data_IF_769204472526
#
_entry.id   IF_769204472526
#
_cell.length_a   1.000
_cell.length_b   1.000
_cell.length_c   1.000
_cell.angle_alpha   90.00
_cell.angle_beta   90.00
_cell.angle_gamma   90.00
#
_symmetry.space_group_name_H-M   'P 1'
#
loop_
_entity.id
_entity.type
_entity.pdbx_description
1 polymer ?
#
# COMPACT_ATOMS: atom_id res chain seq x y z
N UNK A 1 -3.09 2.61 -9.19
CA UNK A 1 -1.96 1.73 -9.41
C UNK A 1 -1.91 0.37 -9.93
N UNK A 2 -2.48 -0.46 -8.85
CA UNK A 2 -2.78 -2.21 -8.83
C UNK A 2 -2.74 -2.55 -10.17
N UNK A 3 -4.17 -1.96 -10.39
CA UNK A 3 -5.49 -2.57 -11.65
C UNK A 3 -4.12 -1.98 -13.10
N UNK A 4 -3.86 -1.01 -12.90
CA UNK A 4 -2.86 -0.82 -14.14
C UNK A 4 -1.76 -1.98 -13.89
N UNK A 5 -0.70 -2.65 -13.38
CA UNK A 5 0.08 -3.96 -12.89
C UNK A 5 -0.85 -4.99 -13.47
N UNK A 6 -1.75 -5.39 -12.86
CA UNK A 6 -3.26 -6.66 -12.86
C UNK A 6 -3.22 -6.66 -14.35
N UNK A 7 -3.46 -5.39 -15.43
CA UNK A 7 -4.01 -6.04 -16.89
C UNK A 7 -2.15 -5.68 -17.60
N UNK A 8 -1.37 -5.01 -16.97
CA UNK A 8 -0.08 -5.40 -17.62
C UNK A 8 0.45 -6.92 -18.21
N UNK A 9 -0.10 -7.51 -16.56
CA UNK A 9 0.85 -8.87 -16.71
C UNK A 9 -0.25 -9.79 -16.91
N UNK A 10 -1.47 -9.73 -16.93
CA UNK A 10 -2.62 -10.89 -17.25
C UNK A 10 -3.70 -10.56 -18.13
N UNK A 11 -4.18 -9.45 -18.47
CA UNK A 11 -5.10 -8.43 -19.61
C UNK A 11 -6.39 -8.64 -19.08
N UNK A 12 -6.38 -8.47 -17.75
CA UNK A 12 -7.29 -8.69 -16.71
C UNK A 12 -7.80 -7.49 -16.14
N UNK A 13 -8.79 -6.85 -16.26
CA UNK A 13 -9.32 -6.33 -15.35
C UNK A 13 -9.92 -6.52 -13.76
N UNK A 14 -9.67 -6.67 -12.60
CA UNK A 14 -10.19 -7.56 -11.64
C UNK A 14 -11.46 -6.66 -11.60
N UNK A 15 -12.54 -7.95 -11.44
CA UNK A 15 -13.97 -7.20 -11.38
C UNK A 15 -13.97 -6.91 -9.81
N UNK A 16 -15.07 -5.34 -9.76
CA UNK A 16 -15.82 -4.77 -8.61
C UNK A 16 -15.18 -5.10 -6.83
N UNK A 17 -15.36 -6.80 -6.92
CA UNK A 17 -15.48 -7.69 -5.57
C UNK A 17 -14.59 -7.23 -4.69
N UNK A 18 -13.35 -7.02 -4.84
CA UNK A 18 -12.25 -6.48 -4.03
C UNK A 18 -11.25 -8.04 -3.56
N UNK A 19 -11.73 -9.00 -3.32
CA UNK A 19 -11.64 -10.58 -2.92
C UNK A 19 -10.37 -10.37 -3.91
N UNK A 20 -10.32 -11.58 -5.28
CA UNK A 20 -9.93 -11.23 -6.35
C UNK A 20 -8.49 -10.67 -5.91
N UNK A 21 -8.76 -9.32 -6.43
CA UNK A 21 -7.73 -8.45 -6.48
C UNK A 21 -5.80 -8.91 -4.93
N UNK A 22 -6.89 -9.46 -3.92
CA UNK A 22 -6.22 -9.55 -3.07
C UNK A 22 -5.24 -11.16 -3.02
N UNK A 23 -6.00 -11.86 -4.16
CA UNK A 23 -5.56 -13.05 -4.38
C UNK A 23 -3.68 -12.67 -5.37
N UNK A 24 -5.13 -11.92 -6.20
CA UNK A 24 -3.72 -11.58 -7.98
C UNK A 24 -2.94 -11.53 -7.55
N UNK A 25 -2.71 -9.90 -6.87
CA UNK A 25 -1.77 -8.92 -6.14
C UNK A 25 -2.01 -8.97 -4.95
N UNK A 26 -1.27 -9.92 -3.92
CA UNK A 26 -1.22 -10.05 -2.36
C UNK A 26 -0.75 -8.77 -1.95
N UNK A 27 -1.06 -8.13 -0.92
CA UNK A 27 -0.30 -6.65 -0.25
C UNK A 27 0.68 -7.17 1.05
N UNK A 28 1.98 -7.54 1.12
CA UNK A 28 2.90 -8.43 1.71
C UNK A 28 2.73 -8.30 3.44
N UNK A 29 2.89 -7.05 3.56
CA UNK A 29 2.39 -6.40 4.49
C UNK A 29 1.46 -6.96 5.66
N UNK A 30 0.34 -7.48 4.87
CA UNK A 30 -0.88 -8.01 5.82
C UNK A 30 -0.95 -9.77 5.72
N UNK A 31 -0.41 -10.44 4.20
CA UNK A 31 -0.18 -11.50 3.85
C UNK A 31 1.02 -12.36 3.98
N UNK A 32 2.15 -11.77 4.30
CA UNK A 32 3.58 -12.20 4.98
C UNK A 32 4.55 -12.85 3.80
N UNK A 33 5.63 -13.40 3.91
CA UNK A 33 6.55 -14.15 2.72
C UNK A 33 6.06 -15.59 2.37
N UNK A 34 5.27 -16.19 3.34
CA UNK A 34 5.25 -17.50 3.47
C UNK A 34 3.67 -17.96 2.22
N UNK A 35 2.81 -17.07 2.29
CA UNK A 35 1.58 -16.77 1.71
C UNK A 35 1.92 -16.48 0.14
N UNK A 36 2.68 -15.57 -0.11
CA UNK A 36 3.20 -14.81 -1.30
C UNK A 36 4.05 -15.92 -1.99
N UNK A 37 4.63 -16.69 -1.11
CA UNK A 37 5.78 -17.72 -1.60
C UNK A 37 4.89 -19.16 -2.47
N UNK A 38 3.51 -18.85 -2.33
CA UNK A 38 2.77 -20.32 -2.43
C UNK A 38 1.98 -19.43 -3.91
N UNK A 39 1.95 -18.17 -4.29
CA UNK A 39 1.58 -18.01 -5.62
C UNK A 39 2.95 -18.40 -6.30
N UNK A 40 1.76 -18.47 -7.86
CA UNK A 40 2.32 -18.92 -9.43
C UNK A 40 3.22 -17.88 -9.86
N UNK A 41 3.97 -18.13 -10.63
CA UNK A 41 4.62 -17.27 -11.08
C UNK A 41 4.57 -17.14 -12.92
N UNK A 42 4.31 -15.41 -13.14
CA UNK A 42 5.28 -14.35 -12.29
C UNK A 42 4.09 -13.95 -11.48
N UNK A 43 4.56 -13.54 -10.53
CA UNK A 43 3.98 -12.97 -9.16
C UNK A 43 3.91 -11.03 -9.37
N UNK A 44 2.99 -10.84 -9.07
CA UNK A 44 2.82 -9.08 -9.07
C UNK A 44 2.45 -9.28 -7.27
N UNK A 45 3.25 -8.57 -6.41
CA UNK A 45 3.16 -8.26 -5.37
C UNK A 45 3.20 -6.77 -5.00
N UNK A 46 2.59 -6.08 -3.89
CA UNK A 46 2.76 -4.52 -3.78
C UNK A 46 2.91 -4.95 -2.19
N UNK A 47 4.00 -3.78 -1.54
CA UNK A 47 4.25 -3.32 -0.41
C UNK A 47 4.14 -2.01 0.11
N UNK A 48 4.11 -1.75 0.81
CA UNK A 48 4.75 -0.28 1.44
C UNK A 48 5.99 -0.09 2.54
N UNK A 49 6.40 -1.19 2.48
CA UNK A 49 7.92 -1.68 3.26
C UNK A 49 8.95 -0.55 2.54
N UNK A 50 9.69 0.29 3.52
CA UNK A 50 10.64 0.72 2.55
C UNK A 50 11.90 -0.19 2.32
N UNK A 51 12.84 0.23 1.42
CA UNK A 51 13.76 0.01 0.78
C UNK A 51 14.53 -1.07 1.87
N UNK A 52 14.90 -0.37 2.78
CA UNK A 52 15.79 -1.50 3.64
C UNK A 52 15.14 -2.64 4.38
N UNK A 53 13.84 -2.78 4.08
CA UNK A 53 13.24 -3.57 4.83
C UNK A 53 12.83 -4.76 4.03
N UNK A 54 13.25 -4.89 2.84
CA UNK A 54 13.00 -5.64 2.15
C UNK A 54 14.36 -6.52 1.70
N UNK A 55 14.21 -7.73 1.14
CA UNK A 55 15.36 -8.25 0.46
C UNK A 55 15.37 -8.59 -1.09
N UNK A 56 16.15 -7.57 -1.94
CA UNK A 56 15.93 -7.97 -3.05
C UNK A 56 17.02 -9.04 -3.60
N UNK A 57 16.64 -10.17 -3.62
CA UNK A 57 17.39 -10.98 -4.63
C UNK A 57 17.85 -10.65 -5.92
N UNK A 58 18.50 -11.01 -6.85
CA UNK A 58 19.08 -10.69 -8.11
C UNK A 58 17.86 -11.04 -9.12
N UNK A 59 16.59 -11.66 -9.27
CA UNK A 59 15.72 -11.49 -9.83
C UNK A 59 14.30 -10.90 -9.62
N UNK A 60 14.22 -9.95 -9.72
CA UNK A 60 12.68 -9.10 -9.47
C UNK A 60 12.77 -8.11 -10.12
N UNK A 61 11.47 -7.22 -10.61
CA UNK A 61 11.43 -5.81 -11.31
C UNK A 61 10.79 -5.13 -9.94
N UNK A 62 11.04 -4.08 -9.78
CA UNK A 62 10.18 -2.85 -8.90
C UNK A 62 10.04 -1.76 -9.44
N UNK A 63 8.52 -1.76 -9.34
CA UNK A 63 8.05 -0.26 -9.70
C UNK A 63 7.80 0.64 -8.43
N UNK A 64 8.68 1.00 -8.27
CA UNK A 64 8.47 2.20 -7.14
C UNK A 64 7.49 3.88 -7.50
N UNK A 65 6.43 3.79 -6.67
CA UNK A 65 5.73 4.64 -6.78
C UNK A 65 5.90 5.81 -5.71
N UNK A 66 5.81 7.19 -6.44
CA UNK A 66 6.08 8.51 -5.29
C UNK A 66 4.88 9.59 -6.38
N UNK A 67 4.25 10.35 -5.17
CA UNK A 67 3.23 11.44 -5.57
C UNK A 67 3.69 12.71 -4.61
N UNK A 68 3.27 13.77 -5.22
CA UNK A 68 3.40 14.84 -4.05
C UNK A 68 2.75 14.69 -3.14
N UNK A 69 3.53 14.91 -1.98
CA UNK A 69 3.43 14.74 -0.30
C UNK A 69 1.73 15.84 -0.19
N UNK A 70 1.70 16.39 -0.24
CA UNK A 70 0.54 17.37 -0.51
C UNK A 70 -0.68 16.55 -0.73
N UNK A 71 -0.74 15.98 -1.69
CA UNK A 71 -1.33 15.07 -2.21
C UNK A 71 -1.74 13.81 -2.14
N UNK A 72 -0.54 13.10 -1.40
CA UNK A 72 -0.30 12.31 -0.32
C UNK A 72 -0.97 12.07 1.44
N UNK A 73 -1.10 13.06 1.43
CA UNK A 73 -2.10 13.87 3.10
C UNK A 73 -3.05 13.98 2.74
N UNK A 74 -3.72 14.69 2.08
CA UNK A 74 -4.97 14.75 1.93
C UNK A 74 -5.63 12.82 1.62
N UNK A 75 -5.40 12.16 0.27
CA UNK A 75 -5.71 11.06 0.40
C UNK A 75 -5.87 10.23 1.26
N UNK A 76 -4.57 10.87 2.36
CA UNK A 76 -4.63 9.60 3.36
C UNK A 76 -5.29 9.74 4.59
N UNK A 77 -5.35 11.02 4.75
CA UNK A 77 -6.67 11.24 5.48
C UNK A 77 -8.15 11.10 4.88
N UNK A 78 -8.35 10.88 3.74
CA UNK A 78 -9.88 10.78 3.47
C UNK A 78 -9.65 8.95 3.41
N UNK A 79 -8.30 8.10 3.42
CA UNK A 79 -8.80 6.73 3.73
C UNK A 79 -9.03 6.74 5.09
N UNK A 80 -8.10 7.14 6.10
CA UNK A 80 -8.65 7.12 7.50
C UNK A 80 -10.29 6.99 7.32
N UNK A 81 -10.52 8.05 7.16
CA UNK A 81 -11.61 8.54 7.49
C UNK A 81 -12.96 7.31 6.86
N UNK A 82 -12.78 6.91 5.80
CA UNK A 82 -13.34 5.98 5.04
C UNK A 82 -13.27 4.18 5.65
N UNK A 83 -11.79 4.19 5.83
CA UNK A 83 -11.58 2.98 6.68
C UNK A 83 -12.03 3.11 8.12
N UNK A 84 -13.19 2.14 8.45
CA UNK A 84 -13.65 2.58 10.13
C UNK A 84 -12.09 1.45 10.96
N UNK A 85 -11.56 0.69 10.52
CA UNK A 85 -10.11 0.51 11.20
C UNK A 85 -9.22 1.24 12.12
N UNK A 86 -9.24 2.63 10.91
CA UNK A 86 -8.38 3.31 11.75
C UNK A 86 -9.20 4.20 12.95
N UNK A 87 -10.59 4.36 12.85
CA UNK A 87 -11.40 5.26 14.20
C UNK A 87 -10.76 6.66 13.85
N UNK A 88 -11.14 7.06 12.51
CA UNK A 88 -10.87 8.49 12.85
C UNK A 88 -11.86 9.14 11.82
N UNK A 89 -13.37 8.10 11.81
CA UNK A 89 -14.40 8.75 10.96
C UNK A 89 -14.85 10.55 11.48
N UNK A 90 -14.25 10.58 12.46
CA UNK A 90 -15.10 12.33 12.65
C UNK A 90 -13.86 13.38 13.43
N UNK A 91 -12.59 12.42 13.21
CA UNK A 91 -11.10 13.25 12.86
C UNK A 91 -10.68 14.73 11.98
N UNK A 92 -10.25 15.31 13.04
CA UNK A 92 -10.04 16.93 12.18
C UNK A 92 -8.46 16.78 11.48
N UNK A 93 -8.87 17.63 10.30
CA UNK A 93 -7.59 17.43 9.43
C UNK A 93 -6.21 18.04 9.59
N UNK A 94 -6.68 18.93 10.64
CA UNK A 94 -5.34 19.92 11.38
C UNK A 94 -4.44 18.88 12.34
N UNK A 95 -4.96 18.30 13.14
CA UNK A 95 -5.07 16.75 13.84
C UNK A 95 -3.63 16.16 12.77
N UNK A 96 -4.42 15.64 11.47
CA UNK A 96 -3.71 14.72 10.99
C UNK A 96 -2.70 15.18 10.13
N UNK A 97 -2.95 16.25 9.91
CA UNK A 97 -1.89 16.95 8.80
C UNK A 97 -0.46 16.71 9.82
N UNK A 98 -0.45 17.66 11.23
CA UNK A 98 0.42 17.42 12.51
C UNK A 98 1.30 15.64 12.43
N UNK A 99 0.09 15.08 12.54
CA UNK A 99 0.46 13.58 12.80
C UNK A 99 2.06 13.19 11.35
N UNK A 100 0.99 13.31 10.02
CA UNK A 100 1.64 13.53 8.82
C UNK A 100 3.12 13.78 9.01
N UNK A 101 3.31 14.85 9.62
CA UNK A 101 4.78 15.35 9.35
C UNK A 101 5.49 15.00 10.60
N UNK A 102 4.99 14.79 11.26
CA UNK A 102 5.48 14.43 12.74
C UNK A 102 6.71 13.16 12.28
N UNK A 103 7.59 13.64 11.89
CA UNK A 103 8.74 12.35 11.72
C UNK A 103 8.96 10.92 12.59
N UNK A 104 8.80 11.45 13.83
CA UNK A 104 9.01 10.07 14.82
C UNK A 104 7.60 9.33 15.04
N UNK A 105 6.66 9.74 14.59
CA UNK A 105 5.39 9.19 14.90
C UNK A 105 5.12 7.95 14.76
N UNK A 106 4.68 7.14 15.07
CA UNK A 106 4.01 5.69 15.56
C UNK A 106 2.58 5.58 15.40
N UNK A 107 1.93 6.55 15.29
CA UNK A 107 0.59 6.40 15.30
C UNK A 107 -0.45 6.11 13.86
N UNK A 108 0.48 6.83 12.83
CA UNK A 108 0.49 6.50 11.63
C UNK A 108 0.81 5.79 10.99
N UNK A 109 0.48 4.37 10.26
CA UNK A 109 0.90 3.75 9.42
C UNK A 109 2.29 3.53 8.49
N UNK A 110 3.25 2.71 8.44
CA UNK A 110 4.01 2.79 7.52
C UNK A 110 5.36 4.06 7.86
N UNK A 111 5.08 4.65 8.78
CA UNK A 111 5.81 5.58 9.23
C UNK A 111 5.93 7.07 8.56
N UNK A 112 7.28 7.58 8.91
CA UNK A 112 7.59 8.87 8.09
C UNK A 112 7.38 8.42 6.72
N UNK A 113 7.06 9.95 5.41
CA UNK A 113 6.95 9.85 4.31
C UNK A 113 8.54 10.65 4.21
N UNK A 114 8.85 11.63 4.48
CA UNK A 114 10.09 12.21 4.25
C UNK A 114 11.44 11.18 4.33
#
# INVERSE_FOLDING_TARGET
MQNICLELMYGKTPTAGGQEMLWLSPMLDYSGSEEVKKLPRPRLIKTHFRYNQMNFGAAHKIVFVVRNPKDCLVSYYYHHKAFKHYDWEDGDFDQFYDLFMHRANKELGYGDYF
#
